data_IF_473826101842
#
_entry.id   IF_473826101842
#
_cell.length_a   1.000
_cell.length_b   1.000
_cell.length_c   1.000
_cell.angle_alpha   90.00
_cell.angle_beta   90.00
_cell.angle_gamma   90.00
#
_symmetry.space_group_name_H-M   'P 1'
#
loop_
_entity.id
_entity.type
_entity.pdbx_description
1 polymer ?
#
# COMPACT_ATOMS: atom_id res chain seq x y z
N UNK A 1 -1.06 -3.20 -7.41
CA UNK A 1 0.17 -2.30 -7.27
C UNK A 1 1.47 -3.27 -6.55
N UNK A 2 1.12 -3.89 -5.25
CA UNK A 2 2.67 -5.16 -5.19
C UNK A 2 2.64 -6.01 -5.56
N UNK A 3 1.75 -6.68 -6.64
CA UNK A 3 1.93 -7.79 -7.79
C UNK A 3 2.42 -7.31 -8.56
N UNK A 4 2.45 -5.68 -9.31
CA UNK A 4 2.70 -5.31 -10.71
C UNK A 4 4.23 -4.63 -10.41
N UNK A 5 4.63 -4.87 -9.46
CA UNK A 5 5.86 -3.61 -8.77
C UNK A 5 6.88 -3.91 -7.86
N UNK A 6 6.63 -5.28 -7.34
CA UNK A 6 7.74 -5.87 -6.51
C UNK A 6 7.82 -7.58 -6.39
N UNK A 7 6.19 -8.20 -6.86
CA UNK A 7 6.33 -9.51 -6.94
C UNK A 7 6.85 -10.13 -8.32
N UNK A 8 7.21 -9.90 -9.42
CA UNK A 8 7.56 -9.69 -10.84
C UNK A 8 8.75 -10.77 -10.74
N UNK A 9 9.66 -9.93 -10.19
CA UNK A 9 11.35 -10.67 -10.11
C UNK A 9 10.85 -11.86 -9.25
N UNK A 10 10.38 -12.13 -7.67
CA UNK A 10 10.24 -13.13 -7.07
C UNK A 10 9.58 -14.17 -7.74
N UNK A 11 8.24 -13.69 -8.41
CA UNK A 11 7.39 -14.97 -9.14
C UNK A 11 8.13 -15.53 -10.14
N UNK A 12 8.90 -14.62 -10.74
CA UNK A 12 10.35 -15.02 -11.98
C UNK A 12 11.20 -16.17 -11.31
N UNK A 13 11.87 -15.87 -10.48
CA UNK A 13 12.45 -16.51 -9.79
C UNK A 13 11.85 -18.06 -9.23
N UNK A 14 10.94 -18.29 -8.68
CA UNK A 14 10.49 -19.01 -8.20
C UNK A 14 10.02 -20.26 -9.29
N UNK A 15 9.34 -19.37 -10.20
CA UNK A 15 8.85 -20.82 -11.59
C UNK A 15 10.14 -20.83 -12.10
N UNK A 16 11.01 -20.84 -11.95
CA UNK A 16 12.73 -20.89 -12.49
C UNK A 16 12.86 -22.59 -11.92
N UNK A 17 12.81 -21.90 -10.63
CA UNK A 17 13.02 -22.87 -9.62
C UNK A 17 12.49 -23.84 -8.65
N UNK A 18 11.52 -23.84 -9.25
CA UNK A 18 10.38 -24.89 -8.91
C UNK A 18 9.21 -24.97 -9.77
N UNK A 19 9.92 -25.44 -11.26
CA UNK A 19 9.25 -25.56 -12.44
C UNK A 19 7.56 -26.44 -12.57
N UNK A 20 7.63 -27.55 -11.64
CA UNK A 20 6.66 -28.05 -11.22
C UNK A 20 5.80 -27.58 -10.66
N UNK A 21 5.80 -26.59 -9.64
CA UNK A 21 4.96 -26.26 -8.47
C UNK A 21 3.53 -25.31 -9.94
N UNK A 22 2.35 -25.99 -9.66
CA UNK A 22 1.31 -24.84 -10.04
C UNK A 22 0.88 -23.70 -9.22
N UNK A 23 1.20 -22.66 -9.52
CA UNK A 23 0.30 -21.31 -8.19
C UNK A 23 -0.90 -21.10 -8.79
N UNK A 24 -1.24 -20.97 -7.50
CA UNK A 24 -3.17 -20.06 -7.90
C UNK A 24 -2.85 -18.93 -7.40
N UNK A 25 -2.73 -18.00 -8.30
CA UNK A 25 -2.71 -16.46 -8.09
C UNK A 25 -3.76 -15.56 -7.84
N UNK A 26 -3.79 -15.56 -6.87
CA UNK A 26 -5.28 -14.13 -7.35
C UNK A 26 -4.82 -12.57 -6.68
N UNK A 27 -5.24 -12.05 -7.51
CA UNK A 27 -5.54 -10.67 -7.38
C UNK A 27 -6.53 -9.76 -6.56
N UNK A 28 -5.88 -9.15 -5.46
CA UNK A 28 -7.11 -8.79 -4.73
C UNK A 28 -6.60 -7.73 -3.18
N UNK A 29 -7.86 -6.94 -3.24
CA UNK A 29 -7.13 -6.15 -2.47
C UNK A 29 -6.76 -6.28 -0.85
N UNK A 30 -6.16 -5.87 -0.57
CA UNK A 30 -5.32 -6.70 0.97
C UNK A 30 -6.38 -6.64 2.14
N UNK A 31 -7.17 -6.20 2.47
CA UNK A 31 -8.35 -6.52 3.34
C UNK A 31 -8.72 -7.66 3.05
N UNK A 32 -9.24 -7.94 1.50
CA UNK A 32 -9.82 -9.43 1.40
C UNK A 32 -9.11 -10.48 1.40
N UNK A 33 -7.67 -10.08 0.98
CA UNK A 33 -6.39 -11.32 0.94
C UNK A 33 -6.25 -11.46 2.26
N UNK A 34 -6.09 -11.05 3.07
CA UNK A 34 -6.43 -10.88 4.89
C UNK A 34 -7.27 -11.72 5.00
N UNK A 35 -8.60 -11.21 4.98
CA UNK A 35 -9.45 -12.33 5.11
C UNK A 35 -9.59 -13.56 4.58
N UNK A 36 -8.99 -13.88 3.21
CA UNK A 36 -8.70 -15.25 2.47
C UNK A 36 -7.65 -16.25 3.47
N UNK A 37 -6.81 -15.61 4.03
CA UNK A 37 -6.01 -16.55 4.61
C UNK A 37 -6.36 -16.88 6.05
N UNK A 38 -6.87 -15.66 7.09
CA UNK A 38 -7.60 -16.22 7.96
C UNK A 38 -8.62 -17.30 8.22
N UNK A 39 -9.27 -17.17 7.06
CA UNK A 39 -10.01 -18.68 6.52
C UNK A 39 -9.50 -19.69 5.63
N UNK A 40 -8.47 -19.38 5.68
CA UNK A 40 -7.60 -20.46 5.15
C UNK A 40 -7.58 -20.61 4.16
N UNK A 41 -8.76 -20.08 2.82
CA UNK A 41 -8.86 -20.21 1.42
C UNK A 41 -7.61 -19.24 0.62
N UNK A 42 -6.28 -19.13 1.12
CA UNK A 42 -4.95 -19.08 0.72
C UNK A 42 -3.99 -19.47 1.81
N UNK A 43 -3.14 -19.82 1.47
CA UNK A 43 -2.19 -20.66 2.31
C UNK A 43 -1.49 -18.82 2.78
N UNK A 44 -0.74 -18.32 1.80
CA UNK A 44 -0.02 -16.99 2.00
C UNK A 44 -0.75 -15.80 1.13
N UNK A 45 -0.50 -14.87 1.83
CA UNK A 45 -0.97 -13.33 0.78
C UNK A 45 0.16 -12.36 0.86
N UNK A 46 1.00 -11.41 -0.04
CA UNK A 46 1.43 -10.73 -0.09
C UNK A 46 0.45 -9.13 -0.19
N UNK A 47 0.44 -8.63 0.91
CA UNK A 47 -0.54 -7.55 0.77
C UNK A 47 0.21 -6.15 1.51
N UNK A 48 -0.46 -5.00 1.52
CA UNK A 48 -0.18 -3.74 2.60
C UNK A 48 -0.59 -4.45 4.35
N UNK A 49 0.21 -4.55 5.01
CA UNK A 49 -0.01 -5.11 6.36
C UNK A 49 -0.99 -4.12 7.08
N UNK A 50 -1.77 -4.77 7.62
CA UNK A 50 -2.87 -4.31 8.76
C UNK A 50 -1.96 -3.13 9.58
N UNK A 51 -2.71 -2.11 9.81
CA UNK A 51 -1.49 -1.74 11.23
C UNK A 51 -1.26 -2.57 12.28
N UNK A 52 -3.26 -3.18 13.00
CA UNK A 52 -2.47 -4.50 13.85
C UNK A 52 -3.17 -5.35 13.37
N UNK A 53 -2.25 -6.63 13.43
CA UNK A 53 -2.52 -7.85 13.31
C UNK A 53 -2.95 -8.98 14.32
N UNK A 54 -4.20 -9.18 13.75
CA UNK A 54 -4.93 -10.45 14.85
C UNK A 54 -4.63 -11.23 15.07
N UNK A 55 -4.67 -12.62 15.63
CA UNK A 55 -4.48 -13.72 16.22
C UNK A 55 -5.79 -14.02 15.67
N UNK A 56 -5.56 -15.61 13.98
CA UNK A 56 -4.02 -16.28 14.38
C UNK A 56 -3.01 -16.34 13.05
N UNK A 57 -3.61 -15.00 12.43
CA UNK A 57 -2.56 -14.45 11.56
C UNK A 57 -1.28 -13.93 11.88
N UNK A 58 -0.12 -14.44 11.24
CA UNK A 58 1.07 -13.69 11.56
C UNK A 58 1.44 -12.86 10.25
N UNK A 59 1.70 -11.70 10.39
CA UNK A 59 2.68 -11.05 9.77
C UNK A 59 4.37 -10.62 9.39
N UNK A 60 4.76 -10.86 8.38
CA UNK A 60 5.71 -10.45 8.06
C UNK A 60 6.55 -9.46 6.97
N UNK A 61 6.93 -8.10 7.77
CA UNK A 61 7.45 -6.98 7.20
C UNK A 61 8.54 -7.38 5.91
N UNK A 62 8.45 -7.13 4.87
CA UNK A 62 9.66 -7.40 3.88
C UNK A 62 10.25 -5.67 3.22
N UNK A 63 9.10 -5.25 3.26
CA UNK A 63 9.54 -3.55 2.48
C UNK A 63 8.43 -2.13 3.45
N UNK A 64 9.04 -1.74 3.10
CA UNK A 64 8.62 0.14 3.35
C UNK A 64 8.38 0.91 2.35
N UNK A 65 7.01 1.13 2.37
CA UNK A 65 6.60 1.80 1.03
C UNK A 65 5.84 3.30 1.18
N UNK A 66 6.85 4.30 1.30
CA UNK A 66 6.96 5.84 1.68
C UNK A 66 5.36 6.01 0.59
N UNK A 67 4.97 6.98 1.25
CA UNK A 67 3.41 7.65 0.82
C UNK A 67 4.03 8.84 0.58
N UNK A 68 4.08 9.91 -0.29
CA UNK A 68 4.18 11.08 -0.47
C UNK A 68 2.51 12.18 -0.86
N UNK A 69 2.35 13.33 -0.28
CA UNK A 69 1.14 13.60 -0.46
C UNK A 69 1.38 14.12 -1.92
N UNK A 70 0.66 14.29 -2.85
CA UNK A 70 0.86 14.31 -4.02
C UNK A 70 -0.35 15.89 -5.14
N UNK A 71 -0.20 16.64 -5.47
CA UNK A 71 -0.86 17.32 -6.39
C UNK A 71 -0.54 17.27 -7.66
N UNK A 72 -1.89 18.05 -8.39
CA UNK A 72 -1.44 18.43 -10.19
C UNK A 72 -0.23 19.36 -10.21
N UNK A 73 0.71 19.46 -10.80
CA UNK A 73 1.67 20.69 -11.02
C UNK A 73 0.78 22.13 -10.91
N UNK A 74 -0.18 22.42 -11.39
CA UNK A 74 -1.01 23.45 -10.85
C UNK A 74 -1.91 23.95 -10.02
N UNK A 75 -1.78 22.75 -9.20
CA UNK A 75 -2.49 23.16 -7.71
C UNK A 75 -1.97 24.81 -6.83
N UNK A 76 -2.85 24.70 -6.36
CA UNK A 76 -2.21 26.23 -5.57
C UNK A 76 -1.65 26.06 -4.53
N UNK A 77 -1.32 24.82 -4.03
CA UNK A 77 0.04 24.21 -2.88
C UNK A 77 0.84 23.77 -3.42
N UNK A 78 1.20 23.42 -5.02
CA UNK A 78 2.14 23.19 -5.90
C UNK A 78 3.20 24.73 -5.68
N UNK A 79 4.04 24.13 -5.30
CA UNK A 79 5.17 25.30 -5.35
C UNK A 79 5.18 26.28 -4.06
N UNK A 80 3.97 26.03 -3.26
CA UNK A 80 4.11 27.12 -2.01
C UNK A 80 5.45 26.56 -0.99
N UNK A 81 5.80 27.15 -0.05
CA UNK A 81 6.72 27.47 0.47
C UNK A 81 5.49 26.88 1.94
N UNK A 82 6.20 26.79 2.98
CA UNK A 82 6.21 26.64 4.52
C UNK A 82 4.40 25.58 4.82
N UNK A 83 4.00 24.73 4.09
CA UNK A 83 2.66 23.49 3.64
C UNK A 83 2.52 23.36 4.87
N UNK A 84 1.83 23.35 5.97
CA UNK A 84 0.76 22.83 6.78
C UNK A 84 -0.12 21.69 6.26
N UNK A 85 0.11 20.71 7.31
CA UNK A 85 -1.13 19.66 7.29
C UNK A 85 -2.21 20.17 7.11
N UNK A 86 -3.12 21.22 7.73
CA UNK A 86 -3.68 21.84 7.90
C UNK A 86 -4.18 22.48 6.59
N UNK A 87 -3.56 23.04 5.98
CA UNK A 87 -3.69 23.71 4.50
C UNK A 87 -3.96 22.66 3.56
N UNK A 88 -3.54 21.20 3.53
CA UNK A 88 -3.95 20.09 2.48
C UNK A 88 -5.15 19.53 3.07
N UNK A 89 -5.52 19.45 4.35
CA UNK A 89 -6.89 19.15 5.05
C UNK A 89 -8.23 20.06 4.38
N UNK A 90 -7.78 21.24 4.12
CA UNK A 90 -8.81 21.99 3.45
C UNK A 90 -9.33 21.88 2.05
N UNK A 91 -8.37 21.14 1.20
CA UNK A 91 -8.59 20.80 -0.52
C UNK A 91 -9.16 19.05 -0.72
N UNK A 92 -9.75 19.45 -1.79
CA UNK A 92 -10.81 18.19 -1.59
C UNK A 92 -9.37 16.97 -2.12
N UNK A 93 -10.02 16.02 -1.72
CA UNK A 93 -9.13 14.64 -1.48
C UNK A 93 -9.76 13.34 -2.38
N UNK A 94 -8.72 12.52 -2.78
CA UNK A 94 -9.30 11.43 -3.39
C UNK A 94 -8.66 10.12 -2.73
N UNK A 95 -9.34 9.23 -1.56
CA UNK A 95 -8.51 8.61 -1.16
C UNK A 95 -8.86 6.85 -1.04
N UNK A 96 -8.01 5.49 -0.98
CA UNK A 96 -8.57 4.29 -0.93
C UNK A 96 -10.07 4.47 -0.58
N UNK A 97 -10.49 3.45 -0.59
CA UNK A 97 -11.75 3.34 -0.06
C UNK A 97 -11.94 2.84 1.45
N UNK A 98 -12.88 3.60 2.41
CA UNK A 98 -12.33 3.57 4.11
C UNK A 98 -12.39 2.21 4.50
N UNK A 99 -12.45 0.80 3.70
CA UNK A 99 -12.14 -0.01 4.23
C UNK A 99 -10.64 -0.53 4.65
N UNK A 100 -9.94 0.47 3.38
CA UNK A 100 -8.88 0.11 3.48
C UNK A 100 -7.68 0.45 4.52
N UNK A 101 -6.43 -0.68 4.69
CA UNK A 101 -5.52 -0.33 5.74
C UNK A 101 -4.87 0.74 5.37
N UNK A 102 -4.75 0.95 3.86
CA UNK A 102 -3.97 2.14 3.46
C UNK A 102 -4.39 3.60 3.75
N UNK A 103 -5.83 3.64 3.91
CA UNK A 103 -6.98 4.82 4.06
C UNK A 103 -6.80 4.75 5.33
N UNK A 104 -6.86 3.91 6.70
CA UNK A 104 -6.60 3.92 7.73
C UNK A 104 -5.38 4.20 8.16
N UNK A 105 -3.92 4.12 7.93
CA UNK A 105 -2.78 4.99 8.32
C UNK A 105 -2.91 6.15 7.98
N UNK A 106 -3.27 6.69 6.40
CA UNK A 106 -3.26 7.76 6.14
C UNK A 106 -4.36 8.74 6.94
N UNK A 107 -5.06 8.25 7.78
CA UNK A 107 -6.51 9.26 8.09
C UNK A 107 -5.94 9.26 9.63
N UNK A 108 -5.08 7.99 10.27
CA UNK A 108 -4.53 8.17 11.65
C UNK A 108 -3.08 9.20 11.79
N UNK A 109 -2.78 9.84 10.83
CA UNK A 109 -1.67 10.67 10.49
C UNK A 109 -2.59 12.07 10.82
N UNK A 110 -3.71 12.14 10.25
CA UNK A 110 -4.50 13.24 10.47
C UNK A 110 -5.12 13.59 11.65
N UNK A 111 -5.76 12.55 12.26
CA UNK A 111 -6.47 12.55 13.57
C UNK A 111 -4.99 12.79 14.92
N UNK A 112 -4.38 12.30 14.72
CA UNK A 112 -3.18 12.33 15.59
C UNK A 112 -2.61 13.94 15.18
N UNK A 113 -3.12 14.98 14.55
CA UNK A 113 -2.83 16.63 14.11
C UNK A 113 -4.62 17.15 14.59
N UNK A 114 -5.70 16.49 15.13
CA UNK A 114 -6.66 17.21 15.09
C UNK A 114 -7.50 17.38 13.79
N UNK A 115 -7.49 16.98 12.64
CA UNK A 115 -7.34 17.29 11.73
C UNK A 115 -8.20 16.01 10.43
N UNK A 116 -9.53 16.56 9.81
CA UNK A 116 -10.02 15.84 9.12
C UNK A 116 -9.70 16.12 7.65
N UNK A 117 -9.17 14.94 6.85
CA UNK A 117 -9.34 15.40 5.18
C UNK A 117 -10.71 15.76 4.59
N UNK A 118 -10.53 16.64 3.41
CA UNK A 118 -11.64 16.48 3.00
C UNK A 118 -12.02 15.73 1.51
N UNK A 119 -12.87 14.55 1.97
CA UNK A 119 -12.41 13.25 1.03
C UNK A 119 -13.95 13.45 0.25
N UNK A 120 -13.36 13.86 -1.09
CA UNK A 120 -14.53 13.80 -1.68
C UNK A 120 -14.90 12.26 -2.69
N UNK A 121 -14.39 11.59 -2.95
CA UNK A 121 -13.88 10.77 -4.05
C UNK A 121 -13.18 9.91 -3.22
N UNK A 122 -13.47 8.11 -3.55
CA UNK A 122 -12.79 7.19 -3.10
C UNK A 122 -12.57 5.93 -3.98
N UNK A 123 -11.41 5.26 -4.23
CA UNK A 123 -11.27 4.29 -5.33
C UNK A 123 -10.01 3.34 -5.26
N UNK A 124 -10.05 2.24 -5.27
CA UNK A 124 -9.25 0.97 -4.80
C UNK A 124 -7.57 1.22 -5.36
N UNK A 125 -8.08 1.55 -7.41
CA UNK A 125 -6.98 1.45 -7.98
C UNK A 125 -6.67 2.84 -7.54
N UNK A 126 -4.99 2.92 -7.16
CA UNK A 126 -4.07 3.77 -7.74
C UNK A 126 -3.90 4.35 -8.66
N UNK A 127 -3.80 3.66 -9.64
CA UNK A 127 -3.47 4.53 -11.43
C UNK A 127 -4.82 5.52 -11.51
N UNK A 128 -5.90 5.04 -11.09
CA UNK A 128 -7.28 5.89 -10.66
C UNK A 128 -6.80 7.30 -10.04
N UNK A 129 -6.26 6.85 -8.79
CA UNK A 129 -6.19 8.18 -7.62
C UNK A 129 -5.19 8.89 -8.47
N UNK A 130 -4.17 8.24 -9.11
CA UNK A 130 -2.93 9.36 -9.92
C UNK A 130 -3.47 9.91 -11.37
N UNK A 131 -4.55 9.53 -11.88
CA UNK A 131 -5.11 10.21 -12.95
C UNK A 131 -5.51 11.06 -12.17
N UNK A 132 -7.36 11.03 -11.31
CA UNK A 132 -7.87 12.37 -10.64
C UNK A 132 -6.70 13.02 -10.21
N UNK A 133 -5.71 13.08 -9.21
CA UNK A 133 -4.62 14.13 -9.07
C UNK A 133 -3.81 15.17 -9.87
N UNK A 134 -3.64 14.43 -11.03
CA UNK A 134 -3.00 14.61 -12.09
C UNK A 134 -3.53 15.74 -13.08
N UNK A 135 -5.12 15.22 -13.25
CA UNK A 135 -5.66 16.63 -13.69
C UNK A 135 -6.56 17.49 -12.65
N UNK A 136 -5.56 17.42 -11.91
CA UNK A 136 -5.96 19.16 -10.58
C UNK A 136 -7.63 18.58 -9.69
N UNK A 137 -8.30 18.06 -9.80
CA UNK A 137 -9.63 17.40 -9.11
C UNK A 137 -9.57 17.54 -7.76
N UNK A 138 -8.35 16.67 -7.11
CA UNK A 138 -7.99 16.29 -6.57
C UNK A 138 -6.35 16.16 -5.49
N UNK A 139 -6.60 16.40 -4.37
CA UNK A 139 -4.84 16.00 -3.86
C UNK A 139 -5.10 14.20 -3.51
N UNK A 140 -4.12 13.61 -3.05
CA UNK A 140 -4.44 11.97 -2.53
C UNK A 140 -3.29 11.96 -1.86
N UNK A 141 -2.64 10.72 -1.20
CA UNK A 141 -1.44 10.23 -0.98
C UNK A 141 -0.95 9.05 -1.88
N UNK A 142 0.66 8.77 -2.11
CA UNK A 142 0.32 7.75 -3.45
C UNK A 142 1.62 7.42 -2.96
N UNK A 143 2.39 6.21 -3.10
CA UNK A 143 3.66 5.67 -3.33
C UNK A 143 4.50 6.15 -3.99
N UNK A 144 5.89 6.44 -3.11
CA UNK A 144 6.64 7.19 -4.16
C UNK A 144 7.28 6.48 -5.34
N UNK A 145 6.98 5.76 -5.04
CA UNK A 145 7.22 4.69 -7.02
C UNK A 145 6.20 4.78 -8.17
N UNK A 146 5.37 5.84 -7.66
CA UNK A 146 4.25 6.39 -8.58
C UNK A 146 4.89 7.69 -9.10
N UNK A 147 5.05 8.49 -8.45
CA UNK A 147 5.64 9.74 -8.95
C UNK A 147 5.92 9.73 -10.38
N UNK A 148 5.91 10.95 -10.97
CA UNK A 148 6.60 10.98 -12.44
C UNK A 148 6.16 12.72 -12.38
N UNK A 149 6.63 13.37 -13.56
CA UNK A 149 5.94 14.54 -14.22
C UNK A 149 4.65 14.86 -13.96
N UNK A 150 3.50 14.31 -13.99
CA UNK A 150 2.23 13.77 -13.87
C UNK A 150 1.98 14.84 -12.25
N UNK A 151 2.56 14.48 -11.92
CA UNK A 151 2.20 15.06 -9.78
C UNK A 151 3.17 15.44 -9.37
N UNK A 152 2.80 16.53 -8.12
CA UNK A 152 3.90 16.88 -7.77
C UNK A 152 3.92 16.95 -5.76
N UNK A 153 5.25 15.86 -5.53
CA UNK A 153 5.22 15.65 -4.01
C UNK A 153 5.23 16.81 -3.45
N UNK A 154 4.41 17.51 -2.11
CA UNK A 154 4.23 18.03 -1.35
C UNK A 154 5.05 18.16 -0.21
N UNK A 155 5.99 18.98 0.31
CA UNK A 155 7.11 19.47 1.16
C UNK A 155 6.57 19.58 2.57
N UNK A 156 6.10 18.49 2.93
CA UNK A 156 5.56 18.73 4.70
C UNK A 156 6.55 18.18 5.69
N UNK A 157 7.30 19.39 5.93
CA UNK A 157 8.55 19.15 7.21
C UNK A 157 7.46 18.29 8.37
N UNK A 158 8.63 17.32 9.12
CA UNK A 158 8.20 16.61 10.14
C UNK A 158 7.10 15.61 9.86
N UNK A 159 6.12 15.44 8.91
CA UNK A 159 4.96 14.87 8.30
C UNK A 159 5.49 13.74 7.33
N UNK A 160 6.21 12.56 7.87
CA UNK A 160 6.14 10.75 6.96
C UNK A 160 5.34 10.13 7.10
N UNK A 161 4.69 9.36 5.92
CA UNK A 161 3.41 8.68 5.97
C UNK A 161 4.34 7.75 5.10
N UNK A 162 4.32 6.40 5.57
CA UNK A 162 5.06 4.67 5.21
C UNK A 162 3.85 3.55 5.41
N UNK A 163 3.71 3.04 4.44
CA UNK A 163 2.95 1.77 4.66
C UNK A 163 4.00 0.25 4.67
N UNK A 164 3.50 -0.74 5.28
CA UNK A 164 4.28 -1.07 5.35
C UNK A 164 3.77 -2.80 4.29
N UNK A 165 4.64 -2.99 3.74
CA UNK A 165 4.35 -4.04 2.74
C UNK A 165 5.14 -5.53 3.25
N UNK A 166 4.37 -6.25 2.63
CA UNK A 166 4.77 -7.95 3.52
C UNK A 166 3.74 -9.02 3.45
N UNK A 167 4.12 -9.99 3.60
CA UNK A 167 3.09 -11.24 3.60
C UNK A 167 2.84 -11.79 5.35
N UNK A 168 1.72 -12.41 5.08
CA UNK A 168 1.05 -13.08 5.95
C UNK A 168 0.72 -14.40 5.90
N UNK A 169 0.47 -15.42 7.00
CA UNK A 169 0.04 -17.03 6.84
C UNK A 169 -0.64 -17.07 8.23
N UNK A 170 -1.77 -18.29 8.21
CA UNK A 170 -2.30 -18.79 9.27
C UNK A 170 -1.10 -19.36 10.23
N UNK A 171 -1.02 -19.13 11.57
CA UNK A 171 -0.12 -19.69 12.50
C UNK A 171 -1.00 -21.47 12.83
N UNK A 172 -1.45 -20.91 12.77
CA UNK A 172 -2.43 -22.56 12.98
C UNK A 172 -2.31 -23.72 11.93
N UNK A 173 -2.44 -23.13 10.46
CA UNK A 173 -2.18 -23.98 9.22
C UNK A 173 -0.70 -24.79 9.20
N UNK A 174 -0.76 -25.71 8.51
CA UNK A 174 0.50 -26.27 7.91
C UNK A 174 0.13 -25.97 6.49
N UNK A 175 1.53 -25.05 6.51
CA UNK A 175 1.63 -24.56 5.05
C UNK A 175 2.47 -25.69 4.05
N UNK A 176 2.50 -25.64 2.68
CA UNK A 176 2.93 -26.16 1.23
C UNK A 176 4.34 -26.06 1.66
N UNK A 177 5.07 -26.89 1.16
CA UNK A 177 6.83 -26.54 1.18
C UNK A 177 6.55 -25.77 -0.19
N UNK A 178 5.94 -25.53 -0.97
CA UNK A 178 6.01 -24.44 -1.86
C UNK A 178 5.50 -22.82 -1.44
N UNK A 179 4.86 -22.99 -0.32
CA UNK A 179 4.52 -22.06 0.60
C UNK A 179 5.65 -21.26 1.05
N UNK A 180 6.06 -22.22 1.78
CA UNK A 180 7.84 -21.99 2.67
C UNK A 180 8.80 -21.92 1.38
N UNK A 181 9.04 -21.87 0.70
CA UNK A 181 10.06 -21.78 -0.71
C UNK A 181 9.88 -20.32 -0.86
N UNK A 182 8.74 -19.94 -1.24
CA UNK A 182 8.30 -18.36 -1.82
C UNK A 182 8.15 -17.35 -0.41
N UNK A 183 7.86 -18.09 0.59
CA UNK A 183 7.96 -17.57 2.27
C UNK A 183 9.64 -16.75 1.89
N UNK A 184 10.69 -17.88 1.58
CA UNK A 184 12.07 -17.78 1.84
C UNK A 184 12.41 -16.90 0.86
N UNK A 185 11.85 -16.84 -0.46
CA UNK A 185 12.53 -15.55 -0.88
C UNK A 185 11.72 -14.42 -1.34
N UNK A 186 10.53 -13.48 -0.47
CA UNK A 186 10.65 -13.31 0.19
C UNK A 186 11.00 -12.05 1.31
N UNK A 187 11.09 -13.64 2.13
CA UNK A 187 12.55 -12.77 3.87
C UNK A 187 13.94 -12.91 2.84
N UNK A 188 14.42 -13.06 2.26
CA UNK A 188 15.78 -12.77 1.21
C UNK A 188 15.89 -11.14 0.93
N UNK A 189 14.40 -10.62 0.68
CA UNK A 189 13.84 -9.51 -0.18
C UNK A 189 14.25 -8.40 1.66
N UNK A 190 13.83 -9.06 2.96
CA UNK A 190 14.10 -8.04 4.15
C UNK A 190 15.51 -7.51 4.88
N UNK A 191 15.89 -6.43 3.73
CA UNK A 191 17.22 -5.83 4.33
C UNK A 191 17.67 -4.84 3.31
N UNK A 192 17.13 -4.90 2.10
CA UNK A 192 17.85 -4.00 1.19
C UNK A 192 17.13 -2.53 1.07
#
# INVERSE_FOLDING_TARGET
HIGLHRLPPLLRAFTRAYPQVSLDIRFLDSEVAYDEVLHGRAELAVITLAPQTAEPVRAMKVWDDPLDFVVAPEHPLAGKADIRLADVAGHPAVFPGGNTFTHHIAQRLFEREGLTPNITMSTNYMETIKMMVSIGIAWSVLPRSMLDEQVVSLPLPGIQLTRQLGYIVHRERTLSNAARAFMALLDAERGD
#
